data_IF_777625447779
#
_entry.id   IF_777625447779
#
_cell.length_a   1.000
_cell.length_b   1.000
_cell.length_c   1.000
_cell.angle_alpha   90.00
_cell.angle_beta   90.00
_cell.angle_gamma   90.00
#
_symmetry.space_group_name_H-M   'P 1'
#
loop_
_entity.id
_entity.type
_entity.pdbx_description
1 polymer ?
#
# COMPACT_ATOMS: atom_id res chain seq x y z
N UNK A 1 7.45 7.68 11.30
CA UNK A 1 7.82 6.80 10.38
C UNK A 1 8.56 6.76 9.02
N UNK A 2 9.02 6.09 8.20
CA UNK A 2 9.19 6.45 6.53
C UNK A 2 7.85 5.67 6.16
N UNK A 3 7.75 6.02 5.03
CA UNK A 3 6.69 5.09 4.24
C UNK A 3 6.44 4.11 4.12
N UNK A 4 7.85 3.34 3.60
CA UNK A 4 7.91 1.93 3.84
C UNK A 4 7.98 1.17 4.57
N UNK A 5 7.91 1.49 6.14
CA UNK A 5 7.99 1.11 7.43
C UNK A 5 5.47 0.86 7.78
N UNK A 6 5.09 1.96 7.46
CA UNK A 6 3.93 2.07 7.10
C UNK A 6 3.14 0.79 6.58
N UNK A 7 3.93 1.02 5.26
CA UNK A 7 3.58 -0.13 3.75
C UNK A 7 3.75 -1.54 4.23
N UNK A 8 4.93 -1.81 4.92
CA UNK A 8 5.25 -2.93 5.58
C UNK A 8 4.59 -3.46 6.30
N UNK A 9 4.07 -2.52 7.62
CA UNK A 9 3.19 -2.82 8.44
C UNK A 9 1.84 -3.39 8.13
N UNK A 10 1.11 -2.58 6.74
CA UNK A 10 0.02 -2.31 6.42
C UNK A 10 -0.04 -3.74 5.84
N UNK A 11 1.13 -4.10 4.92
CA UNK A 11 1.16 -5.50 4.38
C UNK A 11 1.20 -6.84 5.43
N UNK A 12 1.98 -6.82 6.33
CA UNK A 12 1.93 -7.82 7.43
C UNK A 12 0.42 -8.21 8.23
N UNK A 13 0.23 -6.73 8.62
CA UNK A 13 -1.89 -6.99 9.10
C UNK A 13 -2.64 -7.68 8.47
N UNK A 14 -2.38 -7.47 6.93
CA UNK A 14 -3.72 -7.26 5.65
C UNK A 14 -2.80 -9.18 5.54
N UNK A 15 -2.15 -9.59 5.41
CA UNK A 15 -1.61 -10.86 5.70
C UNK A 15 -2.09 -11.85 6.44
N UNK A 16 -2.07 -11.29 7.53
CA UNK A 16 -2.28 -11.92 8.87
C UNK A 16 -4.69 -11.66 8.89
N UNK A 17 -4.93 -10.95 8.57
CA UNK A 17 -6.56 -10.67 8.67
C UNK A 17 -7.02 -11.31 8.05
N UNK A 18 -6.43 -11.03 6.44
CA UNK A 18 -7.33 -11.00 5.13
C UNK A 18 -6.27 -11.62 4.37
N UNK A 19 -5.96 -13.20 4.38
CA UNK A 19 -4.80 -14.07 3.06
C UNK A 19 -4.12 -13.85 2.22
N UNK A 20 -5.75 -13.90 1.49
CA UNK A 20 -5.77 -13.51 0.17
C UNK A 20 -5.13 -12.31 -0.22
N UNK A 21 -5.54 -11.01 0.03
CA UNK A 21 -5.66 -9.88 0.02
C UNK A 21 -4.05 -9.54 0.19
N UNK A 22 -3.21 -10.06 1.35
CA UNK A 22 -2.08 -10.20 1.40
C UNK A 22 -1.30 -10.37 0.50
N UNK A 23 -1.74 -11.75 -0.10
CA UNK A 23 -0.96 -12.34 -1.09
C UNK A 23 -0.74 -11.50 -2.28
N UNK A 24 -1.80 -10.84 -2.87
CA UNK A 24 -1.97 -10.38 -3.74
C UNK A 24 -1.01 -8.74 -3.48
N UNK A 25 -1.11 -8.36 -2.22
CA UNK A 25 -0.44 -6.83 -2.17
C UNK A 25 1.02 -7.33 -1.92
N UNK A 26 1.28 -8.57 -1.45
CA UNK A 26 2.82 -8.74 -1.66
C UNK A 26 3.47 -9.10 -2.80
N UNK A 27 2.97 -9.13 -3.63
CA UNK A 27 3.32 -9.15 -5.16
C UNK A 27 3.09 -7.70 -5.98
N UNK A 28 2.75 -6.59 -5.37
CA UNK A 28 2.93 -5.50 -6.30
C UNK A 28 4.57 -5.30 -6.06
N UNK A 29 4.81 -4.46 -7.00
CA UNK A 29 6.06 -3.73 -7.02
C UNK A 29 5.73 -2.17 -6.59
N UNK A 30 6.13 -1.76 -5.45
CA UNK A 30 6.13 -0.79 -5.09
C UNK A 30 6.74 0.53 -5.30
N UNK A 31 6.10 1.92 -6.48
CA UNK A 31 7.15 2.66 -6.58
C UNK A 31 6.59 4.17 -6.28
N UNK A 32 7.28 4.58 -5.22
CA UNK A 32 7.03 5.85 -5.20
C UNK A 32 7.29 7.05 -6.28
N UNK A 33 5.76 7.71 -5.89
CA UNK A 33 5.87 8.89 -7.42
C UNK A 33 5.26 10.35 -6.80
N UNK A 34 5.92 10.97 -6.63
CA UNK A 34 6.08 12.55 -6.47
C UNK A 34 5.06 13.25 -7.39
N UNK A 35 4.51 14.09 -7.49
CA UNK A 35 3.56 15.10 -8.14
C UNK A 35 2.07 14.39 -8.90
N UNK A 36 1.76 13.40 -7.76
CA UNK A 36 0.49 12.78 -8.19
C UNK A 36 -0.11 13.51 -6.73
N UNK A 37 -1.76 13.16 -6.32
CA UNK A 37 -2.36 13.63 -5.22
C UNK A 37 -3.08 12.04 -4.98
N UNK A 38 -1.99 11.02 -5.03
CA UNK A 38 -3.11 9.34 -4.43
C UNK A 38 -1.95 8.26 -4.62
N UNK A 39 -2.80 7.14 -5.49
CA UNK A 39 -2.25 6.35 -5.73
C UNK A 39 -2.99 5.90 -6.92
N UNK A 40 -2.16 4.55 -7.46
CA UNK A 40 -2.47 4.39 -8.75
C UNK A 40 -1.96 2.59 -8.88
N UNK A 41 -3.23 1.38 -8.94
CA UNK A 41 -2.39 0.24 -9.07
C UNK A 41 -2.49 -0.15 -10.19
N UNK A 42 -2.41 -1.50 -10.98
CA UNK A 42 -2.94 -2.39 -12.08
C UNK A 42 -2.37 -3.77 -12.05
N UNK A 43 -2.41 -4.14 -10.57
CA UNK A 43 -2.21 -5.58 -10.05
C UNK A 43 -0.77 -6.07 -10.15
N UNK A 44 -0.19 -5.12 -10.75
CA UNK A 44 1.52 -5.60 -10.87
C UNK A 44 2.31 -4.67 -10.07
N UNK A 45 2.15 -3.09 -10.38
CA UNK A 45 2.80 -1.65 -9.84
C UNK A 45 2.10 -1.02 -9.32
N UNK A 46 2.07 -0.54 -7.95
CA UNK A 46 1.38 0.41 -6.92
C UNK A 46 2.45 1.50 -7.12
N UNK A 47 1.49 2.80 -7.01
CA UNK A 47 2.55 3.88 -8.06
C UNK A 47 1.70 4.50 -6.67
N UNK A 48 2.44 5.44 -6.17
CA UNK A 48 1.92 6.21 -4.67
C UNK A 48 2.60 7.18 -4.48
N UNK A 49 1.69 8.35 -3.78
CA UNK A 49 2.52 9.98 -3.62
C UNK A 49 3.21 9.80 -2.09
N UNK A 50 4.18 9.64 -1.57
CA UNK A 50 4.56 9.74 0.02
C UNK A 50 4.04 10.19 0.97
N UNK A 51 3.71 11.32 0.45
CA UNK A 51 2.92 12.51 1.38
C UNK A 51 1.48 11.89 1.98
N UNK A 52 1.09 11.90 0.66
CA UNK A 52 -0.38 11.15 0.48
C UNK A 52 -0.70 9.89 1.62
N UNK A 53 0.70 8.84 1.76
CA UNK A 53 0.42 7.61 1.87
C UNK A 53 0.84 8.28 3.58
N UNK A 54 1.74 8.62 3.98
CA UNK A 54 2.04 9.21 5.16
C UNK A 54 1.44 9.97 5.69
N UNK A 55 0.30 10.45 5.34
CA UNK A 55 -0.86 10.66 5.87
C UNK A 55 -2.21 10.43 6.56
N UNK A 56 -2.12 8.81 6.34
CA UNK A 56 -2.98 7.47 6.10
C UNK A 56 -2.51 6.73 7.27
N UNK A 57 -4.07 6.12 7.91
CA UNK A 57 -3.67 5.00 9.08
C UNK A 57 -3.15 3.48 8.56
N UNK A 58 -3.15 2.48 9.68
CA UNK A 58 -2.28 1.39 8.90
C UNK A 58 -3.46 0.74 8.17
N UNK A 59 -4.75 0.75 8.26
CA UNK A 59 -6.35 0.38 8.18
C UNK A 59 -6.33 1.30 6.90
N UNK A 60 -6.63 2.31 6.74
CA UNK A 60 -6.75 2.95 5.56
C UNK A 60 -5.75 2.70 4.34
N UNK A 61 -4.13 2.33 4.66
CA UNK A 61 -3.58 1.67 3.62
C UNK A 61 -3.82 -0.03 3.68
N UNK A 62 -4.16 -0.60 4.12
CA UNK A 62 -4.86 -2.02 4.23
C UNK A 62 -6.00 -1.73 2.83
N UNK A 63 -6.98 -0.89 3.34
CA UNK A 63 -7.52 -0.99 2.39
C UNK A 63 -7.49 -0.64 1.21
N UNK A 64 -6.48 0.24 1.16
CA UNK A 64 -5.98 0.75 -0.55
C UNK A 64 -5.39 -0.55 -1.25
N UNK A 65 -4.49 -0.85 -0.62
CA UNK A 65 -3.95 -2.46 -0.99
C UNK A 65 -5.01 -3.64 -1.29
N UNK A 66 -6.27 -3.44 -1.09
CA UNK A 66 -6.88 -4.54 -1.61
C UNK A 66 -8.01 -4.07 -2.68
N UNK A 67 -7.42 -2.55 -2.88
CA UNK A 67 -8.34 -2.10 -4.46
C UNK A 67 -7.06 -2.41 -5.64
N UNK A 68 -5.40 -3.26 -5.34
CA UNK A 68 -4.51 -2.52 -5.91
C UNK A 68 -4.32 -3.85 -7.36
#
# INVERSE_FOLDING_TARGET
>A
MTTDAQLTKAKSQLTMKHPYFGMLASRLKEEPKEGMQGYASNGKRFLYDPDFMARRTTEEIMFILTNC
#
